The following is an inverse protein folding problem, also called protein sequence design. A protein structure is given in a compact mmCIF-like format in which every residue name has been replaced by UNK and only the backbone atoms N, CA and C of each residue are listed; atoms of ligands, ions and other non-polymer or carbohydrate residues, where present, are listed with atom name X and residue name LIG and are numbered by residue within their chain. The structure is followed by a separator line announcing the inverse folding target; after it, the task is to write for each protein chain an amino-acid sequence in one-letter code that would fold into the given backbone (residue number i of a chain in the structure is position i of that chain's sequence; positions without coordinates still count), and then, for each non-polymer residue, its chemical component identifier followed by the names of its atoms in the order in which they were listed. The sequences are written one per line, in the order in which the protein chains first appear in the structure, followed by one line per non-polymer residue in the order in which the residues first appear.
data_IF_863303954904
#
_entry.id   IF_863303954904
#
_cell.length_a   1.000
_cell.length_b   1.000
_cell.length_c   1.000
_cell.angle_alpha   90.00
_cell.angle_beta   90.00
_cell.angle_gamma   90.00
#
_symmetry.space_group_name_H-M   'P 1'
#
loop_
_entity.id
_entity.type
_entity.pdbx_description
1 polymer ?
#
# COMPACT_ATOMS: atom_id res chain seq x y z
N UNK A 1 -13.40 5.16 -17.94
CA UNK A 1 -14.67 4.93 -16.98
C UNK A 1 -13.69 5.17 -15.39
N UNK A 2 -14.36 6.14 -14.71
CA UNK A 2 -13.93 5.31 -13.09
C UNK A 2 -14.51 5.00 -11.74
N UNK A 3 -15.09 4.16 -11.49
CA UNK A 3 -15.75 4.33 -10.21
C UNK A 3 -15.53 4.16 -9.34
N UNK A 4 -15.82 5.32 -7.93
CA UNK A 4 -15.63 5.39 -6.68
C UNK A 4 -16.67 4.52 -6.07
N UNK A 5 -15.82 4.56 -4.51
CA UNK A 5 -16.78 4.26 -3.30
C UNK A 5 -16.05 4.73 -2.05
N UNK A 6 -16.48 4.70 -0.57
CA UNK A 6 -15.61 4.78 0.33
C UNK A 6 -16.04 3.64 1.48
N UNK A 7 -15.33 3.50 2.54
CA UNK A 7 -15.23 3.05 3.45
C UNK A 7 -15.08 3.80 5.05
N UNK A 8 -15.78 3.40 5.88
CA UNK A 8 -15.36 4.32 7.00
C UNK A 8 -14.30 2.72 7.63
N UNK A 9 -13.16 3.24 7.84
CA UNK A 9 -11.69 2.51 8.84
C UNK A 9 -11.83 3.25 10.44
N UNK A 10 -11.13 2.47 11.22
CA UNK A 10 -10.73 2.64 11.82
C UNK A 10 -9.33 3.90 12.50
N UNK A 11 -8.92 3.97 11.28
CA UNK A 11 -7.65 4.90 11.06
C UNK A 11 -7.98 5.80 10.20
N UNK A 12 -9.65 5.91 9.64
CA UNK A 12 -10.02 7.31 9.02
C UNK A 12 -10.70 7.08 7.96
N UNK A 13 -11.33 7.78 7.01
CA UNK A 13 -12.31 7.48 5.71
C UNK A 13 -11.02 7.23 4.93
N UNK A 14 -11.50 6.17 3.86
CA UNK A 14 -10.72 5.43 2.95
C UNK A 14 -11.70 6.18 1.24
N UNK A 15 -10.87 6.20 0.84
CA UNK A 15 -12.08 6.44 -0.62
C UNK A 15 -11.17 5.24 -1.57
N UNK A 16 -12.04 4.43 -2.43
CA UNK A 16 -11.96 3.61 -3.17
C UNK A 16 -12.33 3.65 -5.05
N UNK A 17 -11.44 3.43 -5.61
CA UNK A 17 -11.79 3.86 -7.14
C UNK A 17 -11.38 2.41 -7.83
N UNK A 18 -12.12 2.45 -9.08
CA UNK A 18 -11.54 1.51 -9.53
C UNK A 18 -12.32 1.66 -11.44
N UNK A 19 -12.10 0.66 -11.80
CA UNK A 19 -12.12 0.80 -13.89
C UNK A 19 -12.87 -0.92 -13.50
N UNK A 20 -13.03 -0.92 -15.26
CA UNK A 20 -14.21 -2.34 -15.27
C UNK A 20 -13.50 -3.34 -15.32
N UNK A 21 -12.13 -3.56 -14.76
CA UNK A 21 -10.86 -4.53 -14.53
C UNK A 21 -11.19 -4.92 -13.15
N UNK A 22 -11.03 -3.63 -12.18
CA UNK A 22 -11.13 -4.23 -10.95
C UNK A 22 -10.59 -2.86 -10.12
N UNK A 23 -10.29 -2.92 -8.81
CA UNK A 23 -10.09 -2.32 -7.62
C UNK A 23 -8.23 -1.46 -8.25
N UNK A 24 -9.10 0.02 -8.85
CA UNK A 24 -7.36 0.54 -8.98
C UNK A 24 -6.79 1.56 -8.07
N UNK A 25 -7.72 1.74 -6.89
CA UNK A 25 -6.79 2.72 -5.92
C UNK A 25 -7.32 2.89 -4.69
N UNK A 26 -7.17 2.94 -3.62
CA UNK A 26 -7.68 2.91 -2.20
C UNK A 26 -6.50 3.74 -1.23
N UNK A 27 -7.02 4.84 -1.11
CA UNK A 27 -6.42 6.14 -0.16
C UNK A 27 -7.40 6.75 1.41
N UNK A 28 -6.65 6.82 2.33
CA UNK A 28 -7.07 7.61 3.30
C UNK A 28 -7.52 8.84 2.63
N UNK A 29 -8.33 9.92 2.78
CA UNK A 29 -9.09 10.69 2.38
C UNK A 29 -8.38 11.63 3.47
N UNK A 30 -8.06 11.79 4.58
CA UNK A 30 -7.34 12.67 5.53
C UNK A 30 -5.62 12.01 5.77
N UNK A 31 -4.38 13.05 5.60
CA UNK A 31 -3.15 13.12 6.53
C UNK A 31 -2.77 12.20 5.13
N UNK A 32 -3.36 12.27 4.01
CA UNK A 32 -2.53 11.10 3.39
C UNK A 32 -1.71 12.09 2.14
N UNK A 33 -0.90 11.47 1.59
CA UNK A 33 0.28 12.17 0.73
C UNK A 33 -0.53 12.32 -1.26
N UNK A 34 -1.33 11.31 -1.32
CA UNK A 34 -1.34 10.85 -2.17
C UNK A 34 -2.97 10.51 -3.05
N UNK A 35 -3.94 11.46 -1.64
CA UNK A 35 -5.55 10.83 -1.85
C UNK A 35 -5.73 11.26 -3.16
N UNK A 36 -6.61 10.52 -4.19
CA UNK A 36 -7.05 10.41 -5.15
C UNK A 36 -6.48 10.90 -6.18
N UNK A 37 -4.83 10.60 -6.30
CA UNK A 37 -4.16 11.13 -7.73
C UNK A 37 -4.37 10.46 -8.55
N UNK A 38 -4.64 10.89 -9.89
CA UNK A 38 -4.82 10.64 -10.97
C UNK A 38 -6.61 10.66 -10.85
N UNK A 39 -7.15 10.59 -10.17
CA UNK A 39 -9.00 11.07 -10.57
C UNK A 39 -9.09 11.84 -11.74
N UNK A 40 -10.29 11.67 -12.53
CA UNK A 40 -10.76 12.06 -13.47
C UNK A 40 -11.81 12.89 -12.72
N UNK A 41 -12.41 14.01 -13.00
CA UNK A 41 -13.52 14.50 -12.89
C UNK A 41 -14.72 13.91 -12.91
N UNK A 42 -14.87 13.00 -14.18
CA UNK A 42 -15.87 11.99 -14.57
C UNK A 42 -15.86 10.70 -13.56
N UNK A 43 -14.97 10.76 -12.27
CA UNK A 43 -15.30 9.41 -11.98
C UNK A 43 -16.40 9.45 -10.77
N UNK A 44 -17.60 8.70 -10.95
CA UNK A 44 -18.67 8.43 -10.47
C UNK A 44 -18.82 7.20 -9.41
N UNK A 45 -19.49 7.75 -8.10
CA UNK A 45 -19.70 6.69 -6.73
C UNK A 45 -20.61 5.33 -7.79
N UNK A 46 -20.28 4.38 -7.46
CA UNK A 46 -20.66 3.12 -7.99
C UNK A 46 -20.86 2.15 -7.04
N UNK A 47 -22.09 1.15 -7.09
CA UNK A 47 -21.41 0.18 -6.46
C UNK A 47 -20.81 -1.24 -7.27
N UNK A 48 -19.89 -1.97 -7.04
CA UNK A 48 -18.89 -2.89 -7.72
C UNK A 48 -19.36 -4.39 -7.39
N UNK A 49 -19.06 -5.37 -7.67
CA UNK A 49 -18.34 -6.77 -6.88
C UNK A 49 -17.06 -6.64 -6.84
N UNK A 50 -16.26 -5.85 -6.95
CA UNK A 50 -15.00 -5.90 -6.09
C UNK A 50 -14.69 -4.52 -5.13
N UNK A 51 -15.48 -3.44 -5.43
CA UNK A 51 -15.79 -3.05 -4.60
C UNK A 51 -16.18 -3.58 -2.60
N UNK A 52 -17.44 -3.98 -3.17
CA UNK A 52 -17.93 -5.47 -2.53
C UNK A 52 -16.50 -6.53 -1.72
N UNK A 53 -16.25 -7.04 -2.27
CA UNK A 53 -14.73 -8.30 -1.58
C UNK A 53 -13.78 -6.90 -1.26
N UNK A 54 -13.66 -5.68 -1.40
CA UNK A 54 -12.96 -5.00 -0.80
C UNK A 54 -13.13 -4.65 0.92
N UNK A 55 -14.62 -3.89 0.81
CA UNK A 55 -14.97 -3.86 1.39
C UNK A 55 -14.96 -5.10 3.09
N UNK A 56 -15.53 -5.93 2.25
CA UNK A 56 -15.04 -7.21 3.41
C UNK A 56 -13.76 -7.71 3.71
N UNK A 57 -12.77 -7.11 2.38
CA UNK A 57 -11.52 -7.25 2.92
C UNK A 57 -11.15 -6.76 4.25
N UNK A 58 -11.57 -5.35 3.93
CA UNK A 58 -10.78 -4.24 4.97
C UNK A 58 -12.18 -4.56 6.24
N UNK A 59 -12.83 -5.28 6.57
CA UNK A 59 -13.49 -5.65 7.72
C UNK A 59 -12.82 -6.84 8.30
N UNK A 60 -12.13 -7.66 7.68
CA UNK A 60 -11.28 -8.83 7.95
C UNK A 60 -10.43 -8.29 8.40
N UNK A 61 -9.78 -7.51 7.93
CA UNK A 61 -8.56 -6.70 8.00
C UNK A 61 -8.43 -6.29 9.37
N UNK A 62 -9.48 -4.65 9.44
CA UNK A 62 -9.74 -4.37 10.74
C UNK A 62 -9.78 -5.26 12.21
N UNK A 63 -10.21 -6.38 11.93
CA UNK A 63 -10.40 -6.94 13.01
C UNK A 63 -9.17 -7.86 13.57
N UNK A 64 -7.85 -7.61 13.00
CA UNK A 64 -6.98 -8.20 13.18
C UNK A 64 -6.67 -9.26 12.24
N UNK A 65 -7.39 -10.14 11.80
CA UNK A 65 -6.89 -11.24 11.35
C UNK A 65 -6.37 -11.05 9.47
N UNK A 66 -5.89 -12.05 8.90
CA UNK A 66 -5.48 -12.05 7.90
C UNK A 66 -6.35 -12.90 6.67
N UNK A 67 -7.58 -11.90 5.77
CA UNK A 67 -8.15 -11.64 5.11
C UNK A 67 -7.92 -13.43 4.47
N UNK A 68 -6.99 -13.49 4.14
CA UNK A 68 -6.33 -14.88 2.74
C UNK A 68 -7.40 -14.58 1.46
N UNK A 69 -7.50 -13.54 1.05
CA UNK A 69 -7.87 -13.45 0.17
C UNK A 69 -7.20 -12.06 -0.95
N UNK A 70 -7.12 -11.35 -2.17
CA UNK A 70 -7.47 -10.48 -2.79
C UNK A 70 -8.74 -10.41 -3.37
N UNK A 71 -9.25 -9.06 -3.11
CA UNK A 71 -10.44 -8.17 -4.18
C UNK A 71 -9.64 -8.24 -5.57
N UNK A 72 -10.29 -7.87 -6.01
CA UNK A 72 -9.87 -7.95 -7.68
C UNK A 72 -9.60 -7.07 -8.01
N UNK A 73 -8.22 -7.02 -8.20
CA UNK A 73 -6.95 -5.26 -8.59
C UNK A 73 -6.98 -5.36 -9.92
N UNK A 74 -6.24 -3.95 -9.90
CA UNK A 74 -5.91 -3.84 -11.24
C UNK A 74 -5.01 -2.76 -11.47
N UNK A 75 -3.58 -3.22 -11.84
CA UNK A 75 -2.70 -2.49 -11.18
C UNK A 75 -2.25 -1.45 -12.83
N UNK A 76 -2.41 -0.41 -12.52
CA UNK A 76 -2.33 0.59 -14.00
C UNK A 76 -1.15 1.74 -13.67
N UNK A 77 0.11 1.25 -13.22
CA UNK A 77 1.16 1.83 -13.65
C UNK A 77 1.84 1.77 -14.37
N UNK A 78 3.21 1.56 -14.13
CA UNK A 78 4.42 1.49 -14.96
C UNK A 78 4.57 0.29 -14.90
N UNK A 79 5.13 -0.66 -15.91
CA UNK A 79 5.69 -1.74 -15.54
C UNK A 79 6.64 -2.32 -14.57
N UNK A 80 7.50 -1.09 -13.94
CA UNK A 80 8.22 -1.65 -12.48
C UNK A 80 7.32 -1.33 -11.01
N UNK A 81 6.68 -0.26 -11.40
CA UNK A 81 5.73 -0.39 -10.31
C UNK A 81 4.67 -1.60 -10.37
N UNK A 82 3.99 -1.81 -11.20
CA UNK A 82 3.08 -2.83 -11.17
C UNK A 82 4.51 -4.16 -10.30
N UNK A 83 5.24 -4.30 -10.99
CA UNK A 83 5.98 -5.47 -10.92
C UNK A 83 6.74 -5.22 -9.12
N UNK A 84 6.65 -3.95 -8.90
CA UNK A 84 6.74 -3.46 -7.01
C UNK A 84 5.80 -4.15 -6.51
N UNK A 85 4.31 -3.72 -6.84
CA UNK A 85 3.08 -3.80 -6.35
C UNK A 85 2.86 -5.75 -6.53
N UNK A 86 3.18 -6.37 -7.33
CA UNK A 86 3.16 -7.56 -7.52
C UNK A 86 4.31 -8.42 -5.87
N UNK A 87 5.45 -7.79 -5.96
CA UNK A 87 6.22 -8.29 -5.12
C UNK A 87 6.00 -8.09 -3.43
N UNK A 88 5.22 -6.91 -3.39
CA UNK A 88 4.58 -6.43 -2.49
C UNK A 88 3.27 -7.28 -1.94
N UNK A 89 2.46 -7.72 -3.00
CA UNK A 89 1.34 -9.02 -2.21
C UNK A 89 1.86 -9.81 -2.39
N UNK A 90 3.04 -10.12 -1.93
CA UNK A 90 3.80 -11.69 -1.74
C UNK A 90 4.15 -11.11 -0.09
N UNK A 91 4.71 -10.39 0.25
CA UNK A 91 4.91 -10.29 1.84
C UNK A 91 3.46 -10.50 2.40
N UNK A 92 3.71 -11.79 3.23
CA UNK A 92 2.91 -12.24 4.35
C UNK A 92 2.52 -11.44 5.27
N UNK A 93 0.83 -11.43 5.68
CA UNK A 93 0.63 -10.70 6.95
C UNK A 93 1.65 -10.77 8.21
N UNK A 94 1.72 -9.70 8.78
CA UNK A 94 2.44 -10.04 9.99
C UNK A 94 4.21 -10.10 9.68
N UNK A 95 4.47 -9.99 8.48
CA UNK A 95 5.89 -9.77 8.03
C UNK A 95 6.37 -8.49 7.49
N UNK A 96 7.70 -8.15 7.56
CA UNK A 96 8.11 -7.08 6.42
C UNK A 96 9.54 -7.28 5.88
N UNK A 97 9.66 -6.78 4.53
CA UNK A 97 11.05 -6.61 4.25
C UNK A 97 11.28 -5.11 3.81
N UNK A 98 12.87 -5.29 3.26
CA UNK A 98 13.24 -4.06 3.21
C UNK A 98 13.10 -3.72 1.85
N UNK A 99 13.20 -1.85 1.17
CA UNK A 99 13.16 -1.62 0.23
C UNK A 99 14.86 -2.23 -0.64
N UNK A 100 15.57 -2.86 -0.16
CA UNK A 100 17.05 -3.10 -0.14
C UNK A 100 16.37 -4.77 -1.17
N UNK A 101 15.59 -5.54 -0.24
CA UNK A 101 15.82 -6.78 -0.63
C UNK A 101 14.57 -7.06 -1.74
N UNK A 102 13.39 -6.05 -1.89
CA UNK A 102 12.72 -6.05 -2.56
C UNK A 102 13.62 -5.39 -4.30
N UNK A 103 14.38 -4.70 -3.84
CA UNK A 103 15.61 -4.25 -5.28
C UNK A 103 16.02 -5.53 -6.07
N UNK A 104 16.57 -6.16 -4.74
CA UNK A 104 17.40 -7.40 -5.01
C UNK A 104 16.53 -8.38 -5.98
N UNK A 105 15.36 -8.57 -5.43
CA UNK A 105 14.54 -9.57 -6.18
C UNK A 105 14.26 -9.06 -7.59
N UNK A 106 14.09 -7.67 -7.94
CA UNK A 106 14.05 -7.03 -9.56
C UNK A 106 15.70 -7.24 -10.08
N UNK A 107 16.48 -6.93 -9.56
CA UNK A 107 17.85 -7.11 -10.51
C UNK A 107 17.84 -8.86 -10.32
N UNK A 108 17.93 -9.69 -9.81
CA UNK A 108 17.71 -11.02 -10.29
C UNK A 108 16.82 -11.50 -11.70
N UNK A 109 15.77 -10.94 -10.92
CA UNK A 109 14.63 -11.02 -12.61
C UNK A 109 15.19 -10.83 -13.46
N UNK A 110 16.28 -9.92 -13.51
CA UNK A 110 16.20 -8.93 -14.71
C UNK A 110 17.50 -8.85 -15.24
N UNK A 111 18.69 -9.96 -14.58
CA UNK A 111 20.08 -10.21 -14.71
C UNK A 111 20.37 -9.37 -14.52
N UNK A 112 20.26 -8.63 -13.79
CA UNK A 112 20.78 -7.26 -13.04
C UNK A 112 21.88 -7.31 -11.82
N UNK A 113 22.81 -6.73 -12.31
CA UNK A 113 24.16 -6.83 -10.73
C UNK A 113 23.17 -5.96 -9.76
N UNK A 114 22.64 -4.96 -10.13
CA UNK A 114 22.14 -4.30 -9.00
C UNK A 114 20.61 -3.44 -9.42
N UNK A 115 20.06 -3.09 -8.76
CA UNK A 115 18.80 -2.29 -8.40
C UNK A 115 19.19 -1.31 -7.45
N UNK A 116 18.39 -0.44 -8.10
CA UNK A 116 18.17 0.88 -6.66
C UNK A 116 17.38 1.10 -5.89
N UNK A 117 17.77 0.81 -4.63
CA UNK A 117 16.59 0.60 -3.39
C UNK A 117 15.99 2.17 -3.85
N UNK A 118 16.26 3.49 -3.89
CA UNK A 118 15.79 4.27 -4.03
C UNK A 118 14.45 4.32 -5.33
N UNK A 119 15.20 3.62 -6.31
CA UNK A 119 14.23 3.50 -6.98
C UNK A 119 12.95 2.29 -6.64
N UNK A 120 13.21 1.79 -5.74
CA UNK A 120 11.92 0.90 -5.59
C UNK A 120 11.21 1.73 -4.36
N UNK A 121 12.13 2.47 -3.60
CA UNK A 121 11.22 3.10 -2.67
C UNK A 121 10.29 4.71 -2.86
N UNK A 122 10.61 4.96 -4.40
CA UNK A 122 9.52 5.55 -5.08
C UNK A 122 8.82 4.91 -5.60
N UNK A 123 8.65 3.69 -6.19
CA UNK A 123 7.74 2.66 -6.50
C UNK A 123 6.41 2.76 -5.38
N UNK A 124 7.32 2.19 -4.13
CA UNK A 124 6.58 1.60 -3.17
C UNK A 124 5.47 2.92 -1.96
N UNK A 125 6.24 4.11 -2.49
CA UNK A 125 5.84 5.51 -1.66
C UNK A 125 4.52 5.95 -2.58
N UNK A 126 4.36 5.62 -4.01
CA UNK A 126 3.33 5.88 -5.14
C UNK A 126 2.73 4.94 -5.06
N UNK A 127 2.67 4.11 -4.12
CA UNK A 127 1.40 2.81 -4.55
C UNK A 127 0.16 3.41 -4.13
N UNK A 128 -0.97 2.76 -5.47
CA UNK A 128 -2.03 3.67 -4.90
C UNK A 128 -3.20 3.15 -4.92
N UNK A 129 -2.47 1.57 -3.94
CA UNK A 129 -3.93 0.58 -3.55
C UNK A 129 -3.24 0.68 -2.46
N UNK A 130 -3.41 0.90 -1.35
CA UNK A 130 -2.80 1.33 0.09
C UNK A 130 -3.68 -0.07 0.98
N UNK A 131 -2.96 -0.57 1.41
CA UNK A 131 -2.84 -1.47 3.01
C UNK A 131 -3.27 -2.99 2.13
N UNK A 132 -3.61 -3.41 0.94
CA UNK A 132 -4.12 -4.78 0.43
C UNK A 132 -3.15 -4.63 -0.44
N UNK A 133 -2.40 -3.61 -1.37
CA UNK A 133 -0.97 -3.72 -1.84
C UNK A 133 0.08 -3.20 -0.48
N UNK A 134 0.72 -4.08 -0.03
CA UNK A 134 0.79 -3.81 1.69
C UNK A 134 2.31 -3.08 1.71
N UNK A 135 2.13 -1.79 1.45
CA UNK A 135 3.12 -0.80 1.01
C UNK A 135 3.75 -0.48 2.46
N UNK A 136 2.82 -0.67 3.59
CA UNK A 136 3.16 -0.72 4.94
C UNK A 136 4.44 -1.66 5.04
N UNK A 137 3.93 -3.05 4.71
CA UNK A 137 5.30 -3.49 5.04
C UNK A 137 6.46 -3.54 4.42
N UNK A 138 6.98 -2.02 3.97
CA UNK A 138 8.52 -1.85 3.28
C UNK A 138 8.70 -1.53 4.37
N UNK A 139 10.03 -1.25 4.92
CA UNK A 139 10.93 -0.57 5.71
C UNK A 139 11.93 -0.51 5.03
N UNK A 140 12.99 0.47 5.92
CA UNK A 140 14.15 0.69 5.50
C UNK A 140 15.07 -0.09 6.64
N UNK A 141 16.32 -0.01 6.00
CA UNK A 141 17.60 -0.86 6.98
C UNK A 141 17.08 -0.56 8.74
N UNK A 142 17.73 -1.55 8.97
CA UNK A 142 17.47 -1.28 11.00
C UNK A 142 16.23 -1.56 10.95
N UNK A 143 14.85 -1.99 10.53
CA UNK A 143 13.65 -1.38 11.01
C UNK A 143 12.82 0.31 10.71
N UNK A 144 13.83 0.62 10.09
CA UNK A 144 13.66 2.31 9.79
C UNK A 144 11.70 2.28 9.30
N UNK A 145 10.98 2.76 9.81
CA UNK A 145 9.60 3.12 9.39
C UNK A 145 9.71 4.75 8.79
N UNK A 146 10.08 4.33 7.47
CA UNK A 146 10.13 5.59 6.38
C UNK A 146 8.89 5.55 5.55
N UNK A 147 8.38 6.59 4.92
CA UNK A 147 7.44 6.72 3.39
C UNK A 147 6.44 6.12 3.46
N UNK A 148 5.32 6.21 4.41
CA UNK A 148 4.36 5.74 4.11
C UNK A 148 3.22 6.82 3.82
N UNK A 149 2.46 6.94 2.63
CA UNK A 149 1.78 8.15 1.67
C UNK A 149 0.40 8.07 2.98
N UNK A 150 0.26 7.21 3.56
CA UNK A 150 -0.74 7.32 4.74
C UNK A 150 -0.57 8.37 5.93
N UNK A 151 0.94 8.31 5.96
CA UNK A 151 1.60 8.88 7.26
C UNK A 151 2.00 7.73 8.15
N UNK A 152 2.84 8.18 8.68
CA UNK A 152 3.91 7.53 9.36
C UNK A 152 3.39 6.30 10.48
N UNK A 153 2.28 7.53 11.54
CA UNK A 153 1.31 7.06 12.27
C UNK A 153 0.51 6.29 11.79
N UNK A 154 0.01 5.87 10.83
CA UNK A 154 -0.66 5.03 9.79
C UNK A 154 -0.22 3.35 9.77
N UNK A 155 0.93 3.76 8.90
CA UNK A 155 1.87 2.78 8.95
C UNK A 155 2.33 2.03 10.46
N UNK A 156 2.59 2.77 11.07
CA UNK A 156 3.04 2.23 12.64
C UNK A 156 1.98 1.21 13.26
N UNK A 157 0.29 2.10 13.01
CA UNK A 157 -0.91 1.58 13.42
C UNK A 157 -0.93 -0.44 12.61
N UNK A 158 -1.13 -0.10 11.27
CA UNK A 158 -1.24 -1.25 10.78
C UNK A 158 0.03 -2.43 10.83
N UNK A 159 0.82 -2.32 11.00
CA UNK A 159 1.90 -3.13 11.58
C UNK A 159 1.95 -3.88 12.94
N UNK A 160 1.48 -2.68 14.09
CA UNK A 160 0.87 -3.08 15.09
C UNK A 160 -0.47 -3.73 15.33
N UNK A 161 -1.09 -3.65 14.23
CA UNK A 161 -2.57 -4.19 13.64
C UNK A 161 -2.08 -6.06 13.66
N UNK A 162 -1.31 -6.05 12.86
CA UNK A 162 -0.58 -7.28 12.15
C UNK A 162 0.28 -8.47 13.18
N UNK A 163 0.28 -7.83 14.30
CA UNK A 163 0.69 -8.62 15.19
C UNK A 163 2.49 -8.52 15.79
N UNK A 164 3.11 -7.65 14.54
CA UNK A 164 4.29 -6.96 14.67
C UNK A 164 4.74 -6.72 16.04
N UNK A 165 5.90 -6.94 16.62
CA UNK A 165 6.85 -6.61 17.74
C UNK A 165 7.58 -5.27 17.48
N UNK A 166 6.77 -4.11 17.97
CA UNK A 166 6.78 -2.74 17.54
C UNK A 166 8.36 -2.49 17.97
N UNK A 167 9.22 -2.73 19.01
CA UNK A 167 10.31 -2.69 19.08
C UNK A 167 11.45 -3.00 18.48
N UNK A 168 11.15 -3.50 16.97
CA UNK A 168 12.33 -3.77 16.11
C UNK A 168 12.27 -2.83 15.40
N UNK A 169 11.07 -1.61 15.05
CA UNK A 169 11.22 -0.18 14.11
C UNK A 169 11.61 0.74 15.12
N UNK A 170 11.86 1.62 14.17
CA UNK A 170 12.36 3.12 14.82
C UNK A 170 11.59 3.95 13.82
N UNK A 171 11.24 5.03 14.67
CA UNK A 171 10.26 6.17 13.92
C UNK A 171 11.44 7.23 13.68
N UNK A 172 11.51 7.77 12.57
CA UNK A 172 12.07 8.73 12.73
C UNK A 172 11.66 9.97 13.62
N UNK A 173 12.81 10.92 14.59
CA UNK A 173 12.55 12.07 15.41
C UNK A 173 12.21 13.17 14.62
N UNK A 174 12.21 13.40 13.45
CA UNK A 174 11.77 14.46 12.64
C UNK A 174 10.19 14.29 11.93
N UNK A 175 8.85 14.26 12.69
CA UNK A 175 8.34 13.85 12.42
C UNK A 175 7.49 15.43 11.30
N UNK A 176 7.62 15.06 9.63
CA UNK A 176 6.40 16.42 8.76
C UNK A 176 8.33 16.57 7.89
N UNK A 177 8.98 15.52 7.48
CA UNK A 177 9.89 15.40 6.94
C UNK A 177 9.32 14.59 5.98
N UNK A 178 9.08 14.71 4.44
CA UNK A 178 9.22 14.41 3.82
C UNK A 178 10.16 12.81 3.28
N UNK A 179 10.16 11.79 4.12
CA UNK A 179 11.04 11.04 3.50
C UNK A 179 10.71 9.69 2.40
N UNK A 180 11.09 9.24 1.39
CA UNK A 180 10.80 8.79 0.60
C UNK A 180 11.20 6.95 1.00
#
# INVERSE_FOLDING_TARGET
MIYTNDYESPLGNILLAGDKQGLTGLWFTEGSRYTGLGLKKDARRCETDYFDQTKEWLGIYFSGRNPGFFPRLHLVGSDFRNRVGEIMCEIPFGKTVTYGWIADQIAKERGLKKMSAQAVGGAVGHNPICIIVPCHRVVGSNGNLTGYGGGILRKKALLELEGNDMNQFKIPTKIGRAHV
#
